data_IF_415296445089
#
_entry.id   IF_415296445089
#
_cell.length_a   1.000
_cell.length_b   1.000
_cell.length_c   1.000
_cell.angle_alpha   90.00
_cell.angle_beta   90.00
_cell.angle_gamma   90.00
#
_symmetry.space_group_name_H-M   'P 1'
#
loop_
_entity.id
_entity.type
_entity.pdbx_description
1 polymer ?
#
# COMPACT_ATOMS: atom_id res chain seq x y z
N UNK A 1 2.11 29.14 11.62
CA UNK A 1 2.66 27.62 11.53
C UNK A 1 0.85 27.20 12.02
N UNK A 2 0.25 27.61 12.19
CA UNK A 2 -1.60 27.50 12.86
C UNK A 2 -2.52 27.45 11.45
N UNK A 3 -1.76 27.69 10.45
CA UNK A 3 -3.00 27.19 9.54
C UNK A 3 -2.81 26.36 8.17
N UNK A 4 -2.10 25.45 8.54
CA UNK A 4 -1.79 24.69 7.08
C UNK A 4 -1.65 23.21 7.00
N UNK A 5 -2.96 23.03 8.23
CA UNK A 5 -3.40 21.78 8.70
C UNK A 5 -4.80 22.38 8.93
N UNK A 6 -5.55 23.21 8.71
CA UNK A 6 -7.02 24.08 9.37
C UNK A 6 -7.93 23.35 8.54
N UNK A 7 -7.52 22.62 7.08
CA UNK A 7 -8.72 21.89 6.09
C UNK A 7 -8.49 20.65 5.93
N UNK A 8 -7.35 20.15 6.71
CA UNK A 8 -7.41 18.58 6.27
C UNK A 8 -8.19 17.53 7.29
N UNK A 9 -8.81 16.88 6.15
CA UNK A 9 -9.80 16.01 6.83
C UNK A 9 -9.84 14.88 8.47
N UNK A 10 -10.42 15.36 8.86
CA UNK A 10 -10.18 14.15 10.56
C UNK A 10 -10.68 12.77 10.24
N UNK A 11 -11.14 12.34 9.04
CA UNK A 11 -11.39 11.30 8.45
C UNK A 11 -11.95 11.17 7.09
N UNK A 12 -11.31 9.65 6.22
CA UNK A 12 -11.66 9.60 5.44
C UNK A 12 -12.15 8.43 5.25
N UNK A 13 -13.84 8.57 5.18
CA UNK A 13 -14.83 7.30 4.93
C UNK A 13 -14.69 6.18 3.44
N UNK A 14 -14.06 5.12 3.92
CA UNK A 14 -14.01 3.98 3.05
C UNK A 14 -15.05 2.68 2.74
N UNK A 15 -15.17 2.13 2.15
CA UNK A 15 -15.87 1.07 2.20
C UNK A 15 -15.06 -0.65 2.58
N UNK A 16 -14.93 -1.03 3.34
CA UNK A 16 -14.00 -2.58 3.12
C UNK A 16 -14.53 -3.95 2.53
N UNK A 17 -13.88 -4.69 1.88
CA UNK A 17 -14.35 -5.23 1.43
C UNK A 17 -13.36 -6.48 1.54
N UNK A 18 -13.65 -8.08 1.46
CA UNK A 18 -13.16 -8.89 1.46
C UNK A 18 -13.44 -10.09 0.80
N UNK A 19 -12.70 -10.59 -0.58
CA UNK A 19 -13.18 -11.38 -1.50
C UNK A 19 -11.86 -12.86 -1.00
N UNK A 20 -12.88 -13.65 -1.78
CA UNK A 20 -11.65 -14.79 -1.90
C UNK A 20 -12.48 -15.82 -3.18
N UNK A 21 -11.41 -16.60 -3.88
CA UNK A 21 -11.89 -17.42 -4.62
C UNK A 21 -11.52 -18.78 -4.14
N UNK A 22 -12.47 -19.43 -4.70
CA UNK A 22 -12.35 -21.35 -4.50
C UNK A 22 -12.03 -21.51 -5.90
N UNK A 23 -11.62 -23.05 -5.64
CA UNK A 23 -11.30 -23.92 -6.95
C UNK A 23 -11.97 -25.35 -6.25
N UNK A 24 -12.94 -25.96 -7.24
CA UNK A 24 -13.05 -27.80 -7.03
C UNK A 24 -11.81 -28.33 -7.38
N UNK A 25 -11.36 -28.87 -6.53
CA UNK A 25 -10.47 -30.03 -6.78
C UNK A 25 -10.98 -31.53 -6.24
N UNK A 26 -11.13 -32.44 -6.98
CA UNK A 26 -11.12 -33.84 -6.52
C UNK A 26 -12.97 -33.91 -5.72
N UNK A 27 -13.51 -32.74 -5.87
CA UNK A 27 -15.10 -32.76 -5.63
C UNK A 27 -14.97 -31.96 -4.49
N UNK A 28 -13.85 -31.39 -3.83
CA UNK A 28 -13.55 -30.57 -2.49
C UNK A 28 -13.05 -29.27 -3.05
N UNK A 29 -13.81 -28.03 -2.23
CA UNK A 29 -12.92 -26.69 -2.39
C UNK A 29 -12.20 -26.48 -1.76
N UNK A 30 -11.23 -25.64 -2.42
CA UNK A 30 -10.06 -24.87 -2.35
C UNK A 30 -10.04 -23.41 -2.35
N UNK A 31 -10.13 -22.89 -1.32
CA UNK A 31 -9.70 -20.98 -0.99
C UNK A 31 -8.45 -21.49 -1.70
N UNK A 32 -8.08 -20.36 -2.81
CA UNK A 32 -6.53 -20.80 -3.16
C UNK A 32 -5.95 -18.53 -2.98
N UNK A 33 -7.12 -17.65 -2.98
CA UNK A 33 -7.11 -16.45 -2.96
C UNK A 33 -7.72 -16.17 -2.17
N UNK A 34 -7.09 -14.97 -1.52
CA UNK A 34 -7.71 -14.05 -0.91
C UNK A 34 -7.50 -12.41 -1.41
N UNK A 35 -8.46 -11.37 -0.95
CA UNK A 35 -8.04 -10.09 -1.34
C UNK A 35 -8.86 -9.02 -0.30
N UNK A 36 -8.15 -7.90 0.40
CA UNK A 36 -8.86 -7.12 1.54
C UNK A 36 -8.99 -5.68 0.39
N UNK A 37 -9.81 -5.31 0.29
CA UNK A 37 -9.51 -3.45 -0.22
C UNK A 37 -10.23 -2.74 0.86
N UNK A 38 -9.62 -1.17 0.19
CA UNK A 38 -10.61 -0.31 0.87
C UNK A 38 -10.86 0.65 -0.32
N UNK A 39 -12.24 1.15 -0.35
CA UNK A 39 -12.53 1.87 -1.37
C UNK A 39 -13.62 3.44 -1.10
N UNK A 40 -12.79 4.34 -1.50
CA UNK A 40 -12.83 5.84 -1.39
C UNK A 40 -13.31 6.24 -2.15
N UNK A 41 -15.12 6.54 -1.59
CA UNK A 41 -15.74 6.95 -2.83
C UNK A 41 -16.03 8.24 -3.30
N UNK A 42 -17.25 8.91 -4.06
CA UNK A 42 -16.85 10.41 -4.29
C UNK A 42 -17.60 11.28 -3.79
N UNK A 43 -17.90 10.60 -2.29
CA UNK A 43 -18.11 11.55 -1.04
C UNK A 43 -17.13 11.82 -0.74
N UNK A 44 -16.25 10.78 -0.33
CA UNK A 44 -15.10 11.03 0.10
C UNK A 44 -14.30 12.08 -0.47
N UNK A 45 -14.15 13.58 1.13
CA UNK A 45 -12.77 14.43 0.83
C UNK A 45 -11.33 13.86 0.42
N UNK A 46 -11.16 15.02 -0.82
CA UNK A 46 -9.38 14.58 -1.07
C UNK A 46 -8.53 14.69 0.09
N UNK A 47 -7.92 14.11 0.18
CA UNK A 47 -7.09 13.56 -1.44
C UNK A 47 -7.71 11.91 -1.89
N UNK A 48 -8.50 11.18 -0.78
CA UNK A 48 -9.02 10.11 -1.15
C UNK A 48 -9.83 10.01 -2.04
N UNK A 49 -10.38 10.83 -2.88
CA UNK A 49 -11.85 10.97 -3.72
C UNK A 49 -11.84 10.19 -4.52
N UNK A 50 -12.76 9.03 -4.49
CA UNK A 50 -12.43 7.73 -5.96
C UNK A 50 -11.16 7.27 -6.28
N UNK A 51 -10.73 6.93 -4.67
CA UNK A 51 -9.51 6.08 -4.84
C UNK A 51 -9.95 4.58 -4.36
N UNK A 52 -9.18 3.44 -4.81
CA UNK A 52 -9.21 2.05 -4.56
C UNK A 52 -8.28 2.01 -3.80
N UNK A 53 -7.66 1.06 -2.99
CA UNK A 53 -6.64 0.53 -1.69
C UNK A 53 -6.50 -0.90 -2.03
N UNK A 54 -5.79 -1.47 -2.57
CA UNK A 54 -5.25 -2.83 -2.21
C UNK A 54 -4.60 -3.20 -1.05
N UNK A 55 -5.57 -3.26 -0.09
CA UNK A 55 -4.76 -3.24 1.74
C UNK A 55 -4.01 -4.98 1.43
N UNK A 56 -4.43 -6.12 1.43
CA UNK A 56 -3.69 -7.13 1.36
C UNK A 56 -4.22 -7.96 0.12
N UNK A 57 -3.16 -9.00 -0.24
CA UNK A 57 -3.52 -10.07 -1.45
C UNK A 57 -2.88 -10.67 -1.11
N UNK A 58 -2.88 -12.41 -1.60
CA UNK A 58 -2.89 -13.41 -0.92
C UNK A 58 -3.17 -14.60 -1.69
N UNK A 59 -2.06 -15.63 -1.73
CA UNK A 59 -2.27 -16.39 -2.84
C UNK A 59 -1.57 -17.82 -2.68
N UNK A 60 -2.41 -18.92 -2.74
CA UNK A 60 -1.71 -20.42 -2.58
C UNK A 60 -1.70 -21.07 -3.83
N UNK A 61 -0.53 -22.00 -3.70
CA UNK A 61 0.12 -22.61 -4.45
C UNK A 61 -0.51 -23.82 -4.89
N UNK A 62 -1.74 -23.84 -4.92
CA UNK A 62 -2.69 -25.09 -5.16
C UNK A 62 -3.55 -24.79 -5.75
N UNK A 63 -3.55 -23.87 -6.92
CA UNK A 63 -4.46 -23.84 -8.57
C UNK A 63 -4.40 -25.15 -9.01
N UNK A 64 -4.72 -25.74 -9.96
CA UNK A 64 -4.95 -26.57 -10.98
C UNK A 64 -5.56 -26.07 -12.50
N UNK A 65 -5.08 -26.08 -13.66
CA UNK A 65 -3.78 -26.03 -13.55
C UNK A 65 -2.59 -25.37 -12.90
N UNK A 66 -1.48 -25.66 -12.85
CA UNK A 66 -0.47 -24.39 -11.69
C UNK A 66 -0.23 -23.69 -12.81
N UNK A 67 0.14 -24.03 -14.27
CA UNK A 67 0.55 -23.02 -15.00
C UNK A 67 -0.17 -21.34 -15.39
N UNK A 68 -1.61 -21.90 -14.88
CA UNK A 68 -2.47 -20.59 -15.23
C UNK A 68 -2.56 -19.74 -14.04
N UNK A 69 -2.43 -20.29 -12.69
CA UNK A 69 -2.12 -19.63 -11.26
C UNK A 69 -2.11 -18.56 -11.09
N UNK A 70 -1.33 -17.78 -12.02
CA UNK A 70 -0.71 -16.42 -11.50
C UNK A 70 -1.72 -15.66 -12.77
N UNK A 71 -2.18 -16.27 -14.04
CA UNK A 71 -3.14 -15.75 -14.93
C UNK A 71 -4.45 -16.02 -14.39
N UNK A 72 -4.80 -16.59 -13.49
CA UNK A 72 -6.39 -16.35 -13.12
C UNK A 72 -6.00 -15.32 -11.74
N UNK A 73 -5.10 -15.12 -10.99
CA UNK A 73 -4.92 -14.36 -10.23
C UNK A 73 -4.49 -12.89 -10.25
N UNK A 74 -4.39 -12.48 -11.57
CA UNK A 74 -4.11 -11.14 -12.45
C UNK A 74 -5.33 -10.91 -12.82
N UNK A 75 -6.67 -11.94 -13.28
CA UNK A 75 -8.10 -11.70 -14.48
C UNK A 75 -8.60 -11.46 -12.52
N UNK A 76 -8.55 -11.74 -11.43
CA UNK A 76 -9.43 -11.97 -10.39
C UNK A 76 -8.92 -10.17 -10.40
N UNK A 77 -7.93 -9.69 -9.83
CA UNK A 77 -7.49 -8.12 -9.64
C UNK A 77 -7.83 -7.47 -10.87
N UNK A 78 -7.36 -7.54 -11.83
CA UNK A 78 -7.99 -7.17 -13.34
C UNK A 78 -9.55 -6.45 -13.16
N UNK A 79 -10.57 -7.79 -13.12
CA UNK A 79 -11.79 -8.21 -12.71
C UNK A 79 -12.42 -7.25 -12.10
N UNK A 80 -11.89 -7.14 -10.76
CA UNK A 80 -12.00 -6.04 -9.65
C UNK A 80 -11.96 -4.78 -9.93
N UNK A 81 -10.93 -4.27 -10.59
CA UNK A 81 -10.54 -2.92 -11.19
C UNK A 81 -11.20 -2.61 -12.45
N UNK A 82 -11.77 -3.46 -13.22
CA UNK A 82 -12.42 -3.13 -14.12
C UNK A 82 -13.98 -2.72 -13.19
N UNK A 83 -13.81 -3.24 -12.51
CA UNK A 83 -15.53 -3.14 -11.96
C UNK A 83 -15.78 -1.66 -11.30
N UNK A 84 -14.41 -1.34 -10.74
CA UNK A 84 -14.00 0.29 -9.86
C UNK A 84 -14.04 1.24 -11.05
N UNK A 85 -13.85 0.70 -11.92
CA UNK A 85 -13.92 1.55 -13.21
C UNK A 85 -14.79 2.16 -13.44
N UNK A 86 -16.27 0.78 -13.67
CA UNK A 86 -17.23 1.34 -14.13
C UNK A 86 -18.18 1.30 -13.53
N UNK A 87 -17.91 1.84 -11.91
CA UNK A 87 -18.64 2.27 -10.73
C UNK A 87 -18.10 3.83 -10.52
N UNK A 88 -16.98 4.21 -11.07
CA UNK A 88 -16.58 5.51 -11.33
C UNK A 88 -15.75 5.78 -10.41
N UNK A 89 -14.80 4.83 -10.17
CA UNK A 89 -13.43 5.21 -9.59
C UNK A 89 -12.40 5.40 -10.59
N UNK A 90 -11.32 6.08 -10.01
CA UNK A 90 -10.40 6.90 -10.63
C UNK A 90 -8.93 6.40 -10.88
N UNK A 91 -8.50 5.99 -9.42
CA UNK A 91 -7.17 5.49 -9.39
C UNK A 91 -7.25 4.36 -8.63
N UNK A 92 -6.32 3.66 -8.48
CA UNK A 92 -6.60 2.20 -7.52
C UNK A 92 -4.65 2.32 -6.95
N UNK A 93 -4.84 2.17 -5.81
CA UNK A 93 -3.31 2.45 -4.72
C UNK A 93 -3.01 0.51 -5.04
N UNK A 94 -1.89 0.56 -4.93
CA UNK A 94 -1.05 -0.99 -4.82
C UNK A 94 0.27 -0.72 -4.32
N UNK A 95 0.16 -1.66 -2.74
CA UNK A 95 1.93 -1.47 -2.02
C UNK A 95 2.13 -2.96 -2.33
N UNK A 96 3.26 -2.94 -3.29
CA UNK A 96 3.96 -4.74 -3.48
C UNK A 96 4.73 -4.64 -1.89
N UNK A 97 4.57 -5.23 -0.58
CA UNK A 97 5.15 -4.95 0.31
C UNK A 97 4.95 -6.94 0.30
N UNK A 98 5.75 -8.01 0.20
CA UNK A 98 5.83 -9.00 0.97
C UNK A 98 5.43 -9.03 3.08
N UNK A 99 4.62 -10.83 3.12
CA UNK A 99 4.74 -10.23 4.43
C UNK A 99 6.47 -10.73 5.10
N UNK A 100 6.10 -9.94 5.89
CA UNK A 100 7.82 -10.35 7.05
C UNK A 100 7.63 -11.99 7.51
N UNK A 101 9.20 -11.98 7.72
CA UNK A 101 9.28 -13.46 7.92
C UNK A 101 8.65 -13.68 9.08
N UNK A 102 7.87 -15.08 9.05
CA UNK A 102 6.93 -15.97 9.61
C UNK A 102 5.64 -14.90 9.93
N UNK A 103 5.23 -14.21 9.05
CA UNK A 103 4.23 -12.90 9.41
C UNK A 103 3.47 -13.77 8.01
N UNK A 104 2.06 -14.05 7.92
CA UNK A 104 1.10 -14.64 6.98
C UNK A 104 0.17 -13.17 6.92
N UNK A 105 -0.59 -12.81 5.21
CA UNK A 105 -1.22 -11.84 4.86
C UNK A 105 -2.63 -12.03 5.36
N UNK A 106 -3.24 -13.73 4.57
CA UNK A 106 -4.62 -13.83 4.81
C UNK A 106 -4.75 -15.42 5.19
N UNK A 107 -3.88 -16.14 5.00
CA UNK A 107 -3.52 -17.57 4.92
C UNK A 107 -2.64 -18.02 5.85
N UNK A 108 -3.26 -18.67 6.85
CA UNK A 108 -1.98 -18.98 7.87
C UNK A 108 -1.37 -20.11 8.06
N UNK A 109 0.06 -20.57 7.33
CA UNK A 109 1.10 -21.28 7.44
C UNK A 109 1.20 -21.79 6.03
N UNK A 110 1.76 -21.14 5.40
CA UNK A 110 2.10 -21.48 3.91
C UNK A 110 2.68 -22.35 3.77
N UNK A 111 2.67 -23.46 2.35
CA UNK A 111 3.42 -24.45 2.07
C UNK A 111 5.14 -24.04 1.76
N UNK A 112 5.77 -25.04 3.03
CA UNK A 112 7.23 -24.42 3.29
C UNK A 112 8.43 -24.48 1.66
N UNK A 113 7.52 -25.20 0.51
CA UNK A 113 8.38 -25.13 -0.70
C UNK A 113 7.43 -24.09 -1.47
N UNK A 114 6.74 -22.90 -1.12
CA UNK A 114 5.98 -21.66 -1.70
C UNK A 114 7.40 -21.16 -0.72
N UNK A 115 8.65 -20.43 -1.96
CA UNK A 115 9.60 -19.39 -2.30
C UNK A 115 8.56 -18.26 -1.59
N UNK A 116 9.04 -17.71 -0.25
CA UNK A 116 8.89 -16.19 -0.14
C UNK A 116 8.76 -14.82 -1.01
N UNK A 117 8.15 -14.78 -1.95
CA UNK A 117 8.27 -13.68 -2.77
C UNK A 117 9.06 -12.33 -2.72
N UNK A 118 10.35 -12.11 -2.95
CA UNK A 118 11.73 -11.80 -2.85
C UNK A 118 10.41 -10.38 -3.31
N UNK A 119 10.78 -9.39 -2.55
CA UNK A 119 10.15 -7.78 -2.82
C UNK A 119 10.12 -7.11 -4.28
N UNK A 120 11.19 -7.64 -4.86
CA UNK A 120 11.53 -7.36 -6.28
C UNK A 120 10.73 -8.37 -7.45
N UNK A 121 10.60 -9.67 -7.14
CA UNK A 121 9.76 -10.31 -7.54
C UNK A 121 8.10 -9.91 -8.04
N UNK A 122 8.01 -9.95 -6.17
CA UNK A 122 6.84 -9.27 -6.16
C UNK A 122 6.01 -7.65 -6.98
N UNK A 123 6.98 -7.29 -6.74
CA UNK A 123 7.21 -5.35 -7.78
C UNK A 123 6.80 -6.29 -9.00
N UNK A 124 7.60 -7.49 -9.66
CA UNK A 124 7.14 -7.74 -11.00
C UNK A 124 5.95 -8.33 -11.57
N UNK A 125 5.55 -9.20 -10.94
CA UNK A 125 4.12 -9.79 -10.71
C UNK A 125 2.85 -8.55 -10.55
N UNK A 126 3.07 -7.37 -10.10
CA UNK A 126 1.86 -6.62 -9.76
C UNK A 126 2.32 -5.68 -11.08
N UNK A 127 3.99 -4.94 -11.58
CA UNK A 127 3.84 -4.44 -13.17
C UNK A 127 3.31 -5.38 -13.77
N UNK A 128 3.31 -6.56 -14.06
CA UNK A 128 3.10 -7.57 -15.20
C UNK A 128 1.39 -7.91 -15.57
N UNK A 129 0.53 -7.48 -14.27
CA UNK A 129 -0.56 -7.64 -14.16
C UNK A 129 -0.96 -6.54 -14.70
N UNK A 130 -0.52 -5.10 -14.15
CA UNK A 130 -0.91 -3.58 -14.46
C UNK A 130 -0.95 -3.51 -16.15
N UNK A 131 0.34 -4.22 -16.66
CA UNK A 131 0.67 -3.71 -18.00
C UNK A 131 -0.37 -4.76 -19.24
N UNK A 132 -1.01 -5.92 -18.31
CA UNK A 132 -1.88 -6.92 -19.01
C UNK A 132 -3.27 -5.87 -18.62
N UNK A 133 -3.37 -5.53 -17.80
CA UNK A 133 -4.30 -3.92 -17.56
C UNK A 133 -4.62 -3.23 -18.50
N UNK A 134 -3.32 -2.80 -19.02
CA UNK A 134 -3.37 -1.52 -19.55
C UNK A 134 -3.63 -2.35 -20.88
N UNK A 135 -3.02 -3.21 -21.35
CA UNK A 135 -2.87 -4.08 -23.26
C UNK A 135 -4.58 -4.58 -23.41
N UNK A 136 -5.09 -4.58 -22.01
CA UNK A 136 -6.77 -5.28 -21.92
C UNK A 136 -7.80 -3.99 -21.82
N UNK A 137 -7.27 -3.00 -22.16
CA UNK A 137 -8.05 -1.56 -21.86
C UNK A 137 -8.83 -1.59 -20.42
N UNK A 138 -8.56 -2.30 -19.26
CA UNK A 138 -9.08 -2.61 -18.25
C UNK A 138 -8.59 -0.82 -17.46
N UNK A 139 -7.31 -0.63 -17.65
CA UNK A 139 -7.34 0.42 -16.83
C UNK A 139 -5.83 1.40 -17.74
N UNK A 140 -6.60 2.72 -17.99
CA UNK A 140 -5.64 3.49 -18.74
C UNK A 140 -4.02 4.13 -19.04
N UNK A 141 -3.32 3.67 -17.68
CA UNK A 141 -2.08 4.15 -17.47
C UNK A 141 -1.81 3.52 -16.22
N UNK A 142 -0.34 3.32 -15.73
CA UNK A 142 0.00 3.10 -14.41
C UNK A 142 1.68 3.75 -13.97
N UNK A 143 1.83 4.15 -13.13
CA UNK A 143 2.87 4.68 -12.86
C UNK A 143 3.60 4.37 -10.98
N UNK A 144 4.73 4.80 -10.99
CA UNK A 144 5.11 4.95 -9.06
C UNK A 144 4.92 6.11 -8.60
N UNK A 145 4.17 5.91 -7.24
CA UNK A 145 3.86 7.21 -6.88
C UNK A 145 4.10 8.64 -6.70
N UNK A 146 5.74 8.38 -6.97
CA UNK A 146 6.91 9.55 -6.41
C UNK A 146 6.37 10.28 -8.21
N UNK A 147 6.44 9.79 -9.06
CA UNK A 147 5.90 10.51 -10.90
C UNK A 147 4.32 10.80 -10.13
N UNK A 148 3.71 9.87 -9.60
CA UNK A 148 2.25 10.87 -9.46
C UNK A 148 1.67 11.82 -8.60
N UNK A 149 3.44 11.95 -7.68
CA UNK A 149 2.51 13.09 -6.55
C UNK A 149 3.66 14.11 -7.21
N UNK A 150 4.24 14.28 -8.69
CA UNK A 150 5.18 15.00 -9.48
C UNK A 150 4.46 15.81 -10.42
N UNK A 151 2.89 14.61 -10.92
CA UNK A 151 2.44 14.96 -12.33
C UNK A 151 1.29 15.59 -12.13
N UNK A 152 0.41 15.32 -10.55
CA UNK A 152 -0.76 16.00 -10.27
C UNK A 152 0.60 16.91 -8.98
N UNK A 153 1.29 17.62 -9.56
CA UNK A 153 2.10 19.06 -8.93
C UNK A 153 1.35 18.99 -7.22
N UNK A 154 1.67 17.84 -6.23
CA UNK A 154 1.28 18.05 -4.98
C UNK A 154 2.64 18.19 -4.30
N UNK A 155 2.05 19.16 -3.55
CA UNK A 155 3.72 19.69 -2.99
C UNK A 155 3.61 19.89 -1.25
N UNK A 156 2.34 19.52 -1.13
CA UNK A 156 2.18 19.27 0.50
C UNK A 156 2.02 17.88 1.14
N UNK A 157 2.07 16.87 2.01
CA UNK A 157 2.21 15.69 2.59
C UNK A 157 0.66 15.40 2.79
N UNK A 158 -0.43 16.49 3.33
CA UNK A 158 -1.56 16.20 3.17
C UNK A 158 -2.38 16.09 1.91
N UNK A 159 -1.57 16.13 0.55
CA UNK A 159 -2.58 15.37 -0.45
C UNK A 159 -2.01 14.31 -1.03
N UNK A 160 -0.79 13.57 0.05
CA UNK A 160 -0.52 12.52 -0.85
C UNK A 160 -1.92 11.53 -0.24
N UNK A 161 -2.25 10.48 -0.86
CA UNK A 161 -3.54 9.74 -0.53
C UNK A 161 -3.13 9.11 0.69
N UNK A 162 -4.38 9.22 1.96
CA UNK A 162 -4.24 8.46 3.33
C UNK A 162 -4.79 7.32 3.28
N UNK A 163 -4.01 6.00 3.33
CA UNK A 163 -5.18 4.63 3.51
C UNK A 163 -4.47 4.54 4.44
N UNK A 164 -5.81 3.14 5.19
CA UNK A 164 -5.40 3.11 6.72
C UNK A 164 -4.49 1.75 6.76
N UNK A 165 -3.32 1.23 7.20
CA UNK A 165 -2.22 0.17 7.61
C UNK A 165 -1.60 0.37 6.26
N UNK A 166 -1.38 1.31 5.40
CA UNK A 166 -0.29 1.61 4.43
C UNK A 166 0.87 2.67 4.83
N UNK A 167 1.67 2.24 4.06
CA UNK A 167 3.11 2.55 4.67
C UNK A 167 3.34 4.39 4.68
N UNK A 168 2.59 5.38 3.86
CA UNK A 168 2.94 6.55 4.30
C UNK A 168 2.28 6.98 5.24
N UNK A 169 1.36 6.97 5.43
CA UNK A 169 0.61 7.43 7.64
C UNK A 169 2.14 7.45 8.25
N UNK A 170 2.33 6.30 7.96
CA UNK A 170 3.70 6.03 9.55
C UNK A 170 5.06 6.72 9.16
N UNK A 171 5.24 6.60 7.43
CA UNK A 171 6.79 6.89 7.49
C UNK A 171 6.82 8.72 7.89
N UNK A 172 5.32 9.46 7.01
CA UNK A 172 4.82 10.36 7.31
C UNK A 172 5.23 10.97 9.31
N UNK A 173 4.55 10.26 10.05
CA UNK A 173 4.57 10.43 10.85
C UNK A 173 5.97 10.34 11.71
N UNK A 174 6.78 9.42 11.51
CA UNK A 174 7.99 9.26 11.87
C UNK A 174 8.88 10.03 11.30
N UNK A 175 8.87 10.82 9.99
CA UNK A 175 9.64 12.04 10.05
C UNK A 175 9.46 13.11 10.45
N UNK A 176 7.68 13.59 10.57
CA UNK A 176 7.70 14.61 11.73
C UNK A 176 8.29 14.14 13.04
N UNK A 177 8.24 13.20 13.59
CA UNK A 177 9.04 13.07 14.76
C UNK A 177 10.65 13.15 14.73
N UNK A 178 11.31 12.96 13.44
CA UNK A 178 12.71 13.14 13.50
C UNK A 178 13.24 14.54 13.05
N UNK A 179 12.22 15.45 12.59
CA UNK A 179 11.88 16.75 12.55
C UNK A 179 11.75 17.83 13.77
N UNK A 180 10.93 17.22 14.44
CA UNK A 180 10.81 17.67 15.90
C UNK A 180 12.14 17.79 16.94
N UNK A 181 12.62 16.40 17.07
CA UNK A 181 13.30 15.95 17.47
C UNK A 181 14.77 16.75 17.18
N UNK A 182 15.46 16.97 15.87
CA UNK A 182 16.41 17.67 15.16
C UNK A 182 16.27 19.19 15.44
N UNK A 183 14.90 19.92 15.80
CA UNK A 183 14.52 21.02 16.22
C UNK A 183 14.82 21.41 17.42
N UNK A 184 14.64 20.33 18.35
CA UNK A 184 14.48 20.82 19.78
C UNK A 184 16.04 20.24 20.27
N UNK A 185 17.18 19.84 19.65
CA UNK A 185 17.89 19.25 20.05
C UNK A 185 19.25 20.63 19.94
N UNK A 186 19.53 20.68 21.25
CA UNK A 186 20.54 22.01 21.63
C UNK A 186 22.07 22.04 20.86
N UNK A 187 21.87 23.63 20.11
CA UNK A 187 22.47 23.48 19.36
C UNK A 187 22.06 24.32 17.87
N UNK A 188 20.69 24.16 17.83
CA UNK A 188 20.03 24.80 16.84
C UNK A 188 20.09 26.48 16.52
N UNK A 189 20.71 27.04 17.77
CA UNK A 189 20.55 28.50 18.03
C UNK A 189 21.51 28.94 18.09
N UNK A 190 22.92 28.74 16.73
CA UNK A 190 23.59 29.77 16.77
C UNK A 190 23.46 29.82 14.67
N UNK A 191 23.22 30.77 14.33
CA UNK A 191 23.59 31.01 12.81
C UNK A 191 23.65 32.57 12.87
N UNK A 192 24.73 33.37 13.24
CA UNK A 192 24.62 34.85 13.54
C UNK A 192 25.30 35.40 11.83
N UNK A 193 24.23 35.99 11.37
CA UNK A 193 24.43 36.68 10.05
C UNK A 193 25.89 37.82 10.55
N UNK A 194 26.66 37.54 10.26
CA UNK A 194 28.09 38.67 10.60
C UNK A 194 28.71 38.51 9.08
N UNK A 195 28.38 39.72 8.32
CA UNK A 195 29.21 40.25 7.55
C UNK A 195 30.62 41.02 8.05
N UNK A 196 31.56 40.81 7.45
CA UNK A 196 33.01 41.88 7.83
C UNK A 196 34.27 41.14 7.05
N UNK A 197 34.80 41.10 5.98
CA UNK A 197 35.64 41.78 5.12
C UNK A 197 37.33 41.48 5.71
N UNK A 198 38.29 41.31 5.26
CA UNK A 198 39.78 41.26 4.72
C UNK A 198 40.60 40.51 6.12
N UNK A 199 41.83 40.59 5.81
CA UNK A 199 42.96 40.94 5.02
C UNK A 199 44.04 39.54 5.09
N UNK A 200 45.08 39.24 3.75
CA UNK A 200 46.53 38.90 3.74
C UNK A 200 47.38 38.49 5.21
N UNK A 201 48.16 37.86 5.28
CA UNK A 201 49.26 37.40 4.63
C UNK A 201 50.38 36.14 5.14
N UNK A 202 50.99 35.77 3.53
CA UNK A 202 52.61 35.07 4.18
C UNK A 202 52.95 33.83 4.91
N UNK A 203 53.37 32.66 3.83
CA UNK A 203 54.61 32.15 4.02
C UNK A 203 54.98 30.89 4.90
N UNK A 204 55.85 30.02 4.21
CA UNK A 204 56.46 28.88 4.47
C UNK A 204 56.96 27.99 5.68
N UNK A 205 56.49 26.72 5.48
CA UNK A 205 57.70 25.51 6.24
C UNK A 205 57.57 24.60 6.35
N UNK A 206 57.73 23.47 5.58
CA UNK A 206 57.75 22.07 5.03
C UNK A 206 57.27 21.15 6.51
N UNK A 207 57.03 20.07 5.73
CA UNK A 207 56.74 18.44 6.11
C UNK A 207 56.32 17.52 7.73
N UNK A 208 55.52 16.80 7.44
CA UNK A 208 55.85 15.60 7.35
C UNK A 208 54.10 14.60 7.34
N UNK A 209 54.48 13.35 6.93
CA UNK A 209 53.19 12.68 6.28
C UNK A 209 52.29 12.22 7.47
N UNK A 210 51.43 11.66 6.93
CA UNK A 210 50.79 10.23 6.73
C UNK A 210 49.10 10.21 7.10
N UNK A 211 49.14 8.78 6.19
CA UNK A 211 47.62 8.45 6.12
C UNK A 211 46.25 9.22 5.15
N UNK A 212 46.15 8.05 3.68
CA UNK A 212 44.88 8.14 3.06
C UNK A 212 44.32 7.73 3.83
N UNK A 213 43.16 8.37 4.33
CA UNK A 213 41.77 7.73 3.80
C UNK A 213 41.03 7.80 2.92
N UNK A 214 40.46 7.61 1.86
CA UNK A 214 39.39 8.21 0.92
C UNK A 214 38.30 8.32 1.29
N UNK A 215 38.04 9.47 1.65
CA UNK A 215 36.54 10.17 2.02
C UNK A 215 36.07 10.20 0.43
N UNK A 216 34.60 9.17 0.09
CA UNK A 216 34.29 9.61 -1.49
C UNK A 216 33.45 10.49 -1.15
N UNK A 217 34.02 11.72 -1.89
CA UNK A 217 33.12 12.83 -2.42
C UNK A 217 31.51 12.26 -2.49
N UNK A 218 30.90 13.12 -1.88
CA UNK A 218 29.20 12.89 -2.66
C UNK A 218 29.23 13.96 -3.53
N UNK A 219 28.72 13.44 -4.55
CA UNK A 219 29.10 13.99 -6.08
C UNK A 219 27.49 15.49 -5.42
N UNK A 220 28.06 16.46 -5.35
CA UNK A 220 27.09 17.68 -6.25
C UNK A 220 25.98 17.24 -6.65
N UNK A 221 25.03 16.96 -6.64
CA UNK A 221 23.90 16.71 -7.07
C UNK A 221 22.63 18.23 -7.72
N UNK A 222 23.45 19.20 -8.63
CA UNK A 222 22.76 19.84 -9.19
C UNK A 222 21.87 19.36 -10.27
N UNK A 223 20.59 19.14 -10.00
CA UNK A 223 19.82 19.32 -10.87
C UNK A 223 18.32 19.69 -9.50
N UNK A 224 18.20 21.00 -10.16
CA UNK A 224 17.05 21.70 -9.44
C UNK A 224 16.02 21.32 -9.94
N UNK A 225 14.80 21.14 -9.66
CA UNK A 225 13.98 20.25 -9.52
C UNK A 225 12.97 21.17 -9.05
N UNK A 226 12.35 22.09 -9.76
CA UNK A 226 11.39 23.59 -9.13
C UNK A 226 10.28 22.93 -8.11
N UNK A 227 9.64 21.67 -8.23
CA UNK A 227 8.81 21.34 -7.68
C UNK A 227 9.05 20.63 -6.42
N UNK A 228 10.30 21.03 -6.07
CA UNK A 228 10.95 20.68 -4.44
C UNK A 228 10.80 22.22 -3.84
N UNK A 229 9.79 22.85 -3.81
CA UNK A 229 8.90 23.81 -3.50
C UNK A 229 8.06 23.73 -1.74
N UNK A 230 8.23 21.99 -1.55
CA UNK A 230 7.57 22.04 -0.02
C UNK A 230 8.27 22.38 1.33
N UNK A 231 8.01 22.23 2.01
CA UNK A 231 8.76 22.47 3.35
C UNK A 231 9.30 21.12 3.86
N UNK A 232 10.38 21.45 4.70
CA UNK A 232 11.51 19.99 5.10
C UNK A 232 10.79 18.92 4.71
N UNK A 233 9.35 18.65 5.72
CA UNK A 233 8.73 17.36 5.62
C UNK A 233 8.34 16.41 4.43
N UNK A 234 7.90 17.46 3.39
CA UNK A 234 7.54 17.16 1.91
C UNK A 234 8.55 16.65 1.27
N UNK A 235 9.78 17.37 1.43
CA UNK A 235 11.06 16.99 0.78
C UNK A 235 11.63 16.01 1.60
N UNK A 236 11.67 15.58 2.56
CA UNK A 236 11.92 14.38 3.56
C UNK A 236 11.26 12.97 2.51
N UNK A 237 9.71 13.23 2.55
CA UNK A 237 9.09 12.37 2.19
C UNK A 237 9.17 12.04 0.85
N UNK A 238 9.15 12.78 -0.64
CA UNK A 238 9.99 12.75 -1.71
C UNK A 238 10.93 12.02 -1.45
N UNK A 239 12.32 12.18 -0.87
CA UNK A 239 13.17 11.15 -1.36
C UNK A 239 13.03 10.17 -0.51
N UNK A 240 12.19 9.67 0.34
CA UNK A 240 11.59 8.41 0.53
C UNK A 240 10.92 7.95 -0.37
N UNK A 241 9.90 8.59 -1.44
CA UNK A 241 9.15 8.10 -2.18
C UNK A 241 10.32 7.57 -3.19
N UNK A 242 11.46 7.85 -3.70
CA UNK A 242 11.97 8.20 -4.79
C UNK A 242 13.53 6.31 -4.75
N UNK A 243 13.12 6.40 -3.08
CA UNK A 243 14.01 5.63 -2.89
C UNK A 243 13.34 4.15 -2.87
N UNK A 244 11.80 4.27 -2.31
CA UNK A 244 10.66 2.89 -2.76
C UNK A 244 9.59 2.93 -3.83
N UNK A 245 10.28 3.71 -4.63
CA UNK A 245 9.31 3.80 -5.58
C UNK A 245 9.10 3.09 -6.87
N UNK A 246 9.69 1.66 -6.74
CA UNK A 246 9.51 0.44 -7.01
C UNK A 246 8.78 -0.64 -6.87
N UNK A 247 7.86 0.09 -5.90
CA UNK A 247 7.08 -0.91 -5.07
C UNK A 247 5.59 -0.20 -4.72
N UNK A 248 5.03 0.82 -5.05
CA UNK A 248 4.03 1.88 -4.78
C UNK A 248 3.55 2.08 -6.33
N UNK A 249 2.57 1.29 -6.45
CA UNK A 249 1.92 1.69 -8.04
C UNK A 249 0.28 2.61 -8.02
N UNK A 250 0.12 3.57 -8.72
CA UNK A 250 -0.74 3.89 -8.72
C UNK A 250 -0.80 3.81 -10.11
N UNK A 251 -2.38 3.08 -10.65
CA UNK A 251 -2.90 2.97 -11.36
C UNK A 251 -4.10 3.63 -11.87
N UNK A 252 -4.30 4.65 -13.03
CA UNK A 252 -5.38 5.09 -13.47
C UNK A 252 -6.31 4.54 -13.87
N UNK A 253 -7.41 4.43 -13.57
CA UNK A 253 -8.27 3.59 -14.11
C UNK A 253 -8.98 4.02 -15.60
N UNK A 254 -9.18 5.62 -15.28
CA UNK A 254 -9.35 6.32 -16.49
C UNK A 254 -8.46 7.57 -16.85
N UNK A 255 -8.44 8.32 -18.16
CA UNK A 255 -7.71 9.17 -18.26
C UNK A 255 -8.03 10.25 -17.69
N UNK A 256 -6.24 10.77 -16.84
CA UNK A 256 -6.59 12.38 -15.60
C UNK A 256 -6.78 13.22 -17.05
N UNK A 257 -7.81 14.05 -16.05
CA UNK A 257 -8.31 15.55 -16.91
C UNK A 257 -9.21 15.30 -18.87
N UNK A 258 -9.81 13.93 -18.15
CA UNK A 258 -10.55 14.12 -19.32
C UNK A 258 -12.41 13.31 -18.49
N UNK A 259 -13.31 14.95 -18.16
CA UNK A 259 -13.99 14.92 -17.69
C UNK A 259 -14.83 16.00 -17.87
N UNK A 260 -15.72 16.71 -19.35
CA UNK A 260 -16.06 17.64 -19.61
C UNK A 260 -17.57 18.02 -18.61
N UNK A 261 -17.73 16.88 -18.05
CA UNK A 261 -19.33 16.78 -17.70
C UNK A 261 -18.93 16.61 -15.86
N UNK A 262 -19.38 16.63 -15.10
CA UNK A 262 -19.07 15.49 -13.27
C UNK A 262 -19.32 14.34 -13.46
N UNK A 263 -18.34 13.65 -13.19
CA UNK A 263 -18.67 12.26 -13.07
C UNK A 263 -19.56 11.98 -12.26
N UNK A 264 -20.41 10.92 -12.44
CA UNK A 264 -21.57 10.53 -11.70
C UNK A 264 -21.10 10.01 -10.26
N UNK A 265 -21.69 10.18 -9.18
CA UNK A 265 -21.63 9.03 -8.14
C UNK A 265 -21.21 8.54 -8.08
N UNK A 266 -20.36 7.88 -7.34
CA UNK A 266 -19.54 6.19 -7.08
C UNK A 266 -20.97 5.58 -6.38
N UNK A 267 -21.63 4.51 -7.45
CA UNK A 267 -22.83 3.55 -6.82
C UNK A 267 -22.07 2.32 -6.61
N UNK A 268 -22.37 1.91 -5.56
CA UNK A 268 -21.70 0.05 -5.32
C UNK A 268 -23.45 -0.84 -5.67
N UNK A 269 -23.67 -1.53 -5.95
CA UNK A 269 -24.60 -2.33 -6.49
C UNK A 269 -24.74 -3.06 -5.53
N UNK A 270 -23.73 -3.38 -4.43
CA UNK A 270 -23.67 -4.65 -3.80
C UNK A 270 -24.08 -4.42 -2.29
N UNK A 271 -25.13 -5.05 -1.26
CA UNK A 271 -25.27 -4.70 -0.21
C UNK A 271 -24.40 -5.01 0.85
N UNK A 272 -24.57 -3.82 2.01
CA UNK A 272 -23.46 -4.34 3.06
C UNK A 272 -23.77 -5.41 3.45
N UNK A 273 -22.49 -6.66 3.73
CA UNK A 273 -22.01 -7.59 4.03
C UNK A 273 -21.42 -7.36 5.23
N UNK A 274 -21.77 -7.73 6.78
CA UNK A 274 -21.18 -7.66 7.69
C UNK A 274 -20.68 -9.37 8.39
N UNK A 275 -19.53 -9.01 8.47
CA UNK A 275 -18.71 -10.44 8.53
C UNK A 275 -17.70 -9.96 9.62
N UNK A 276 -17.56 -10.57 11.01
CA UNK A 276 -16.27 -10.11 12.08
C UNK A 276 -15.33 -10.59 11.32
N UNK A 277 -15.51 -12.18 11.39
CA UNK A 277 -14.35 -12.73 10.93
C UNK A 277 -13.54 -12.35 9.50
N UNK A 278 -13.97 -11.66 8.56
CA UNK A 278 -13.63 -11.29 7.09
C UNK A 278 -13.43 -9.43 7.57
N UNK A 279 -13.43 -8.84 8.79
CA UNK A 279 -13.47 -7.59 9.14
C UNK A 279 -11.84 -7.10 9.02
N UNK A 280 -11.26 -7.13 8.38
CA UNK A 280 -9.37 -7.27 8.06
C UNK A 280 -9.25 -8.41 8.38
N UNK A 281 -7.81 -8.56 8.61
CA UNK A 281 -7.13 -10.04 8.52
C UNK A 281 -6.81 -10.04 10.01
N UNK A 282 -6.82 -9.75 11.07
CA UNK A 282 -6.47 -10.24 11.71
C UNK A 282 -7.45 -11.19 12.58
N UNK A 283 -8.65 -11.41 12.58
CA UNK A 283 -10.15 -12.11 13.09
C UNK A 283 -9.55 -13.81 12.37
N UNK A 284 -9.48 -13.57 11.02
CA UNK A 284 -9.39 -14.93 10.48
C UNK A 284 -8.25 -15.61 10.48
N UNK A 285 -6.95 -15.26 10.43
CA UNK A 285 -5.68 -15.36 10.85
C UNK A 285 -5.47 -15.77 12.42
N UNK A 286 -6.17 -14.98 13.30
CA UNK A 286 -6.14 -15.78 14.74
C UNK A 286 -7.19 -16.77 14.87
N UNK A 287 -8.37 -16.67 14.42
CA UNK A 287 -8.91 -18.44 14.17
C UNK A 287 -8.32 -19.28 13.75
N UNK A 288 -7.70 -18.98 12.39
CA UNK A 288 -7.11 -19.81 11.76
C UNK A 288 -6.21 -20.99 13.06
N UNK A 289 -5.33 -19.79 13.63
CA UNK A 289 -3.98 -19.97 14.42
C UNK A 289 -4.20 -20.98 15.28
N UNK A 290 -5.66 -20.71 16.00
CA UNK A 290 -5.71 -21.33 17.10
C UNK A 290 -7.02 -22.35 17.10
N UNK A 291 -7.34 -22.80 15.49
CA UNK A 291 -7.64 -24.21 15.65
C UNK A 291 -7.12 -24.98 14.56
N UNK A 292 -5.91 -24.59 14.44
CA UNK A 292 -4.67 -25.22 13.67
C UNK A 292 -5.14 -25.78 12.13
N UNK A 293 -5.88 -24.16 11.45
CA UNK A 293 -6.50 -24.36 10.29
C UNK A 293 -5.39 -23.91 9.42
N UNK A 294 -3.64 -24.90 9.33
CA UNK A 294 -3.17 -24.77 8.15
C UNK A 294 -3.71 -24.60 7.00
N UNK A 295 -2.90 -24.11 5.73
CA UNK A 295 -3.30 -23.89 4.17
C UNK A 295 -1.17 -24.32 3.87
N UNK A 296 -0.76 -25.07 4.57
CA UNK A 296 0.38 -26.06 4.32
C UNK A 296 0.50 -27.14 3.05
N UNK A 297 -0.41 -27.81 2.55
CA UNK A 297 -0.55 -28.24 1.62
C UNK A 297 -1.62 -28.47 1.39
N UNK A 298 -2.13 -29.30 -0.27
CA UNK A 298 -3.74 -29.15 -0.75
C UNK A 298 -4.87 -30.17 0.28
N UNK A 299 -4.06 -30.80 1.21
CA UNK A 299 -4.85 -31.51 2.16
C UNK A 299 -5.46 -30.83 3.21
N UNK A 300 -4.52 -30.25 3.84
CA UNK A 300 -4.80 -29.16 4.91
C UNK A 300 -5.45 -27.83 4.13
N UNK A 301 -5.46 -27.48 3.15
CA UNK A 301 -6.11 -26.43 2.64
C UNK A 301 -7.77 -26.58 2.45
N UNK A 302 -8.02 -28.08 1.89
CA UNK A 302 -8.95 -28.52 1.99
C UNK A 302 -9.67 -28.62 3.25
N UNK A 303 -8.74 -28.95 4.49
CA UNK A 303 -9.80 -28.81 5.31
C UNK A 303 -10.12 -27.49 6.01
N UNK A 304 -9.20 -26.76 5.75
CA UNK A 304 -9.11 -25.20 6.16
C UNK A 304 -10.09 -24.80 5.70
N UNK A 305 -9.62 -24.71 4.13
CA UNK A 305 -11.49 -24.09 3.37
C UNK A 305 -12.64 -24.41 4.02
N UNK A 306 -13.11 -26.14 3.88
CA UNK A 306 -14.26 -26.30 4.55
C UNK A 306 -14.40 -25.69 6.24
N UNK A 307 -13.32 -25.89 6.76
CA UNK A 307 -13.80 -25.43 8.20
C UNK A 307 -14.03 -23.74 8.35
N UNK A 308 -13.21 -22.59 7.34
CA UNK A 308 -13.69 -21.21 6.68
C UNK A 308 -15.34 -21.31 6.44
N UNK A 309 -15.59 -22.26 5.48
CA UNK A 309 -16.34 -21.68 5.07
C UNK A 309 -17.82 -22.53 5.90
N UNK A 310 -17.41 -23.27 6.95
CA UNK A 310 -18.40 -23.53 7.82
C UNK A 310 -18.55 -22.32 8.97
N UNK A 311 -17.67 -21.94 9.16
CA UNK A 311 -17.67 -20.49 10.17
C UNK A 311 -18.51 -19.70 9.44
N UNK A 312 -18.08 -19.31 8.01
CA UNK A 312 -18.98 -17.74 7.10
C UNK A 312 -20.45 -18.58 7.23
N UNK A 313 -20.70 -19.61 6.88
CA UNK A 313 -22.53 -19.82 7.18
C UNK A 313 -22.89 -20.03 8.44
N UNK A 314 -22.28 -19.91 9.66
CA UNK A 314 -23.05 -20.10 10.89
C UNK A 314 -22.81 -18.84 11.61
N UNK A 315 -22.30 -18.05 11.04
CA UNK A 315 -22.00 -16.86 12.07
C UNK A 315 -23.06 -16.04 12.76
N UNK A 316 -24.68 -16.39 11.62
CA UNK A 316 -25.77 -15.96 12.44
C UNK A 316 -26.12 -16.77 13.52
N UNK A 317 -26.29 -18.21 13.42
CA UNK A 317 -26.70 -18.72 14.29
C UNK A 317 -25.86 -19.23 15.75
N UNK A 318 -24.51 -18.38 15.90
CA UNK A 318 -24.26 -18.68 17.34
C UNK A 318 -24.50 -17.50 17.94
N UNK A 319 -25.17 -15.96 17.05
CA UNK A 319 -25.51 -15.08 18.12
C UNK A 319 -26.45 -15.55 18.29
N UNK A 320 -27.37 -15.94 17.78
CA UNK A 320 -28.87 -16.45 18.49
C UNK A 320 -28.61 -17.51 19.39
N UNK A 321 -27.41 -18.26 19.62
CA UNK A 321 -28.10 -19.42 20.24
C UNK A 321 -27.14 -18.93 21.73
N UNK A 322 -26.07 -17.93 21.42
CA UNK A 322 -25.70 -16.97 22.78
C UNK A 322 -27.14 -16.38 23.13
N UNK A 323 -27.42 -15.93 22.63
CA UNK A 323 -28.46 -14.81 23.39
C UNK A 323 -29.56 -16.19 24.08
N UNK A 324 -29.98 -17.15 23.60
CA UNK A 324 -30.68 -18.02 24.36
C UNK A 324 -30.45 -18.83 25.31
N UNK A 325 -28.96 -19.05 25.18
CA UNK A 325 -27.76 -19.45 26.74
C UNK A 325 -28.36 -18.43 27.86
N UNK A 326 -27.91 -17.51 27.43
CA UNK A 326 -28.14 -16.30 28.39
C UNK A 326 -29.50 -15.44 28.66
N UNK A 327 -30.67 -16.23 28.25
CA UNK A 327 -32.11 -15.73 28.72
C UNK A 327 -32.59 -16.53 29.63
#
# INVERSE_FOLDING_TARGET
MMDRFSYFPSQFPYRSKALFAFEEIDGAEVCFFGMHVQEYGSDCPAPNTRCVYISYLDVLPFFKPMEYQTLVSHEIVLGYLEFCKQNGFQTAHLWASPPAEGDDYIFYCHPMDQDTTEPKRLAEWYRSMLERGKAQSVLFDFQDLFQYCVKEEITTVTDIPYFEGDFWPIAIEETIKKLDQERNAPGALSVDHSTSSKKANSDKGSTKASSRTKKRKKGSLSNYNPLVSGDDLTQKIYETMDNHKEVFFVAYLQPPNKTASPLPTTTDPDSLVTCELMDGRDAFLNLARENHWEFSSLCRAKFSTMSMLYELHNQEDRLQSLFHLLS
#
